data_IF_401429104818
#
_entry.id   IF_401429104818
#
_cell.length_a   1.000
_cell.length_b   1.000
_cell.length_c   1.000
_cell.angle_alpha   90.00
_cell.angle_beta   90.00
_cell.angle_gamma   90.00
#
_symmetry.space_group_name_H-M   'P 1'
#
loop_
_entity.id
_entity.type
_entity.pdbx_description
1 polymer ?
#
# COMPACT_ATOMS: atom_id res chain seq x y z
N UNK A 1 -21.30 -19.96 -9.19
CA UNK A 1 -20.24 -18.81 -10.43
C UNK A 1 -19.82 -17.59 -9.56
N UNK A 2 -18.84 -17.27 -10.00
CA UNK A 2 -18.27 -16.19 -9.31
C UNK A 2 -18.81 -14.61 -10.14
N UNK A 3 -19.45 -13.60 -9.46
CA UNK A 3 -19.72 -12.38 -10.40
C UNK A 3 -18.79 -11.19 -9.87
N UNK A 4 -18.08 -11.61 -9.06
CA UNK A 4 -16.66 -10.67 -8.72
C UNK A 4 -15.81 -10.89 -8.21
N UNK A 5 -14.38 -10.49 -8.54
CA UNK A 5 -13.18 -10.87 -8.18
C UNK A 5 -12.14 -9.73 -7.09
N UNK A 6 -12.08 -10.30 -5.65
CA UNK A 6 -11.50 -8.79 -5.38
C UNK A 6 -9.95 -9.28 -5.33
N UNK A 7 -9.42 -7.75 -5.67
CA UNK A 7 -7.93 -7.85 -5.89
C UNK A 7 -7.27 -7.24 -4.65
N UNK A 8 -6.55 -7.68 -4.00
CA UNK A 8 -5.46 -6.99 -3.39
C UNK A 8 -4.53 -5.93 -4.17
N UNK A 9 -3.49 -5.24 -3.84
CA UNK A 9 -2.86 -4.36 -4.70
C UNK A 9 -1.21 -5.10 -4.20
N UNK A 10 -0.39 -4.91 -3.27
CA UNK A 10 0.57 -5.22 -2.41
C UNK A 10 0.88 -6.19 -2.85
N UNK A 11 1.95 -6.69 -3.40
CA UNK A 11 2.21 -8.16 -3.64
C UNK A 11 0.99 -9.47 -4.43
N UNK A 12 0.09 -8.67 -5.06
CA UNK A 12 -0.86 -9.53 -5.81
C UNK A 12 -0.83 -9.14 -7.33
N UNK A 13 -0.67 -6.93 -7.64
CA UNK A 13 -0.98 -6.66 -8.87
C UNK A 13 0.50 -6.12 -9.29
N UNK A 14 1.81 -5.66 -7.84
CA UNK A 14 2.40 -5.21 -7.80
C UNK A 14 3.38 -5.29 -6.81
N UNK A 15 4.55 -4.76 -6.24
CA UNK A 15 5.61 -5.00 -5.26
C UNK A 15 5.62 -3.50 -5.10
N UNK A 16 4.75 -3.14 -3.99
CA UNK A 16 4.85 -1.77 -4.14
C UNK A 16 5.28 -1.63 -2.27
N UNK A 17 6.00 -2.80 -1.52
CA UNK A 17 6.70 -3.23 -0.41
C UNK A 17 7.80 -2.71 -0.79
N UNK A 18 8.49 -2.73 -1.78
CA UNK A 18 9.53 -2.35 -2.15
C UNK A 18 9.92 -0.17 -1.85
N UNK A 19 9.01 -0.17 -2.44
CA UNK A 19 8.89 1.19 -2.59
C UNK A 19 8.68 1.64 -0.94
N UNK A 20 7.77 1.29 -0.39
CA UNK A 20 7.66 1.60 1.28
C UNK A 20 8.96 1.66 2.36
N UNK A 21 9.50 0.37 1.64
CA UNK A 21 10.94 -0.09 2.51
C UNK A 21 11.86 1.55 2.12
N UNK A 22 12.03 1.51 0.79
CA UNK A 22 12.71 2.46 0.28
C UNK A 22 12.58 4.04 1.22
N UNK A 23 11.12 4.29 1.24
CA UNK A 23 10.38 5.55 1.88
C UNK A 23 10.87 5.64 3.34
N UNK A 24 10.79 4.02 4.09
CA UNK A 24 11.10 4.37 5.31
C UNK A 24 12.56 4.49 6.22
N UNK A 25 13.35 3.66 4.76
CA UNK A 25 15.01 3.50 5.19
C UNK A 25 15.49 4.73 5.20
N UNK A 26 15.22 5.95 3.92
CA UNK A 26 15.11 6.99 3.64
C UNK A 26 14.94 8.19 5.08
N UNK A 27 13.68 7.75 5.90
CA UNK A 27 13.56 8.67 6.68
C UNK A 27 14.39 8.25 8.34
N UNK A 28 14.32 6.73 8.22
CA UNK A 28 15.31 6.44 9.07
C UNK A 28 16.74 6.81 9.49
N UNK A 29 17.23 6.97 8.06
CA UNK A 29 18.69 7.66 8.05
C UNK A 29 18.63 9.28 8.35
N UNK A 30 17.69 10.07 8.05
CA UNK A 30 17.55 11.24 8.51
C UNK A 30 17.75 11.53 10.45
N UNK A 31 17.14 10.52 11.07
CA UNK A 31 16.99 10.35 12.18
C UNK A 31 18.56 9.47 12.80
N UNK A 32 18.98 8.76 11.70
CA UNK A 32 19.92 8.12 12.74
C UNK A 32 20.22 6.88 12.83
N UNK A 33 18.72 6.27 12.32
CA UNK A 33 18.69 5.11 12.54
C UNK A 33 18.61 4.06 11.37
N UNK A 34 19.29 2.96 11.07
CA UNK A 34 19.12 1.80 10.23
C UNK A 34 18.20 0.64 10.31
N UNK A 35 17.58 0.66 9.12
CA UNK A 35 16.56 -0.48 8.97
C UNK A 35 17.07 -1.61 7.64
N UNK A 36 17.15 -2.48 7.84
CA UNK A 36 16.75 -3.51 6.75
C UNK A 36 15.72 -4.18 6.41
N UNK A 37 16.06 -5.09 5.41
CA UNK A 37 14.76 -5.34 4.41
C UNK A 37 14.13 -6.62 5.44
N UNK A 38 15.05 -7.33 6.22
CA UNK A 38 14.86 -8.19 7.27
C UNK A 38 13.48 -7.69 8.75
N UNK A 39 14.14 -6.12 9.08
CA UNK A 39 13.44 -5.83 9.79
C UNK A 39 11.88 -4.95 9.08
N UNK A 40 12.11 -4.61 7.91
CA UNK A 40 11.14 -4.28 6.98
C UNK A 40 10.06 -5.19 6.70
N UNK A 41 10.24 -6.42 6.95
CA UNK A 41 8.90 -7.87 7.00
C UNK A 41 8.69 -7.12 8.64
N UNK A 42 8.56 -7.00 9.01
CA UNK A 42 7.77 -6.47 10.25
C UNK A 42 6.50 -5.34 10.42
N UNK A 43 7.05 -4.32 9.30
CA UNK A 43 6.05 -3.39 8.82
C UNK A 43 5.27 -3.41 7.89
N UNK A 44 4.99 -4.67 7.06
CA UNK A 44 4.30 -4.89 5.75
C UNK A 44 2.88 -5.38 5.93
N UNK A 45 1.67 -4.78 5.90
CA UNK A 45 0.71 -4.88 6.61
C UNK A 45 0.19 -3.89 7.70
N UNK A 46 1.36 -2.95 7.90
CA UNK A 46 1.32 -2.82 9.37
C UNK A 46 0.67 -0.71 8.97
N UNK A 47 0.00 -0.48 9.94
CA UNK A 47 -0.16 1.03 9.65
C UNK A 47 1.02 1.76 9.66
N UNK A 48 1.09 3.00 9.00
CA UNK A 48 1.85 4.05 9.16
C UNK A 48 2.27 4.36 10.37
N UNK A 49 1.39 4.68 10.89
CA UNK A 49 1.96 5.19 12.48
C UNK A 49 2.56 4.28 13.17
N UNK A 50 2.27 3.10 13.37
CA UNK A 50 2.88 1.58 14.01
C UNK A 50 3.65 1.29 13.40
N UNK A 51 4.13 1.25 12.09
CA UNK A 51 5.46 1.31 11.44
C UNK A 51 6.04 2.18 12.18
N UNK A 52 5.85 3.48 11.73
CA UNK A 52 6.56 4.44 12.54
C UNK A 52 7.30 4.47 13.92
N UNK A 53 6.05 3.78 14.82
CA UNK A 53 6.92 3.70 16.17
C UNK A 53 7.56 2.48 16.21
N UNK A 54 7.58 1.46 15.47
CA UNK A 54 8.07 0.30 15.34
C UNK A 54 9.93 1.01 14.96
N UNK A 55 9.86 1.55 14.27
CA UNK A 55 11.46 2.10 13.57
C UNK A 55 11.74 2.79 14.67
N UNK A 56 11.24 4.11 15.50
CA UNK A 56 12.06 4.91 16.54
C UNK A 56 11.81 3.88 17.82
N UNK A 57 11.46 2.46 18.29
CA UNK A 57 11.92 1.53 19.04
C UNK A 57 12.74 0.93 18.76
N UNK A 58 13.34 0.39 17.53
CA UNK A 58 14.27 0.07 16.72
C UNK A 58 15.55 0.96 17.27
N UNK A 59 15.27 2.01 16.87
CA UNK A 59 16.64 2.71 16.84
C UNK A 59 16.84 3.21 18.43
N UNK A 60 16.25 2.82 19.57
CA UNK A 60 16.06 3.76 21.24
C UNK A 60 15.54 5.09 21.09
N UNK A 61 14.78 5.33 20.01
CA UNK A 61 14.15 6.68 19.91
C UNK A 61 12.69 6.72 20.38
N UNK A 62 12.36 5.77 20.91
CA UNK A 62 10.65 6.09 20.70
C UNK A 62 9.87 7.06 21.89
N UNK A 63 10.87 7.74 22.39
CA UNK A 63 10.23 8.43 23.85
C UNK A 63 11.28 10.10 23.53
N UNK A 64 12.07 10.53 21.73
CA UNK A 64 12.45 11.16 21.30
C UNK A 64 11.93 12.39 20.83
N UNK A 65 10.40 11.89 20.36
CA UNK A 65 10.04 12.72 19.68
C UNK A 65 8.53 13.80 20.79
N UNK A 66 7.94 14.46 19.44
CA UNK A 66 7.01 15.13 20.71
C UNK A 66 5.51 15.08 19.23
N UNK A 67 4.51 14.46 19.56
CA UNK A 67 3.38 14.10 18.70
C UNK A 67 3.18 14.92 17.49
N UNK A 68 4.16 16.09 17.67
CA UNK A 68 3.66 16.84 16.28
C UNK A 68 5.00 16.39 15.65
N UNK A 69 6.24 16.16 16.15
CA UNK A 69 7.02 15.78 15.51
C UNK A 69 6.96 14.13 14.71
N UNK A 70 6.51 13.16 15.96
CA UNK A 70 5.62 12.16 15.18
C UNK A 70 5.17 12.62 14.05
N UNK A 71 3.57 12.73 14.16
CA UNK A 71 2.70 13.12 12.85
C UNK A 71 3.68 13.58 11.38
N UNK A 72 4.65 14.82 11.70
CA UNK A 72 5.42 15.38 10.63
C UNK A 72 6.40 14.15 10.09
N UNK A 73 6.78 13.66 10.43
CA UNK A 73 8.00 12.20 10.05
C UNK A 73 7.31 11.04 9.77
N UNK A 74 5.41 11.15 9.87
CA UNK A 74 4.82 9.74 9.25
C UNK A 74 4.40 10.59 8.09
N UNK A 75 3.95 11.72 7.81
CA UNK A 75 4.15 13.25 6.96
C UNK A 75 5.22 12.76 5.71
N UNK A 76 6.35 13.04 6.26
CA UNK A 76 6.76 12.80 4.97
C UNK A 76 7.87 11.53 4.73
N UNK A 77 7.39 10.70 5.81
CA UNK A 77 7.45 9.26 4.94
C UNK A 77 6.63 9.18 3.91
N UNK A 78 5.24 9.71 4.11
CA UNK A 78 3.98 9.37 3.09
C UNK A 78 4.68 10.26 1.71
N UNK A 79 4.79 11.75 1.69
CA UNK A 79 5.64 12.35 0.77
C UNK A 79 6.86 11.79 0.09
N UNK A 80 7.47 10.71 0.81
CA UNK A 80 8.75 10.59 -0.11
C UNK A 80 7.70 8.82 -1.12
N UNK A 81 6.94 8.39 -0.25
CA UNK A 81 6.55 7.09 -0.99
C UNK A 81 6.02 7.83 -2.11
N UNK A 82 5.07 9.24 -2.14
CA UNK A 82 4.20 9.41 -3.18
C UNK A 82 4.95 9.82 -4.46
N UNK A 83 6.21 10.53 -4.24
CA UNK A 83 7.95 10.89 -4.57
C UNK A 83 7.52 9.48 -5.52
N UNK A 84 8.36 8.54 -4.74
CA UNK A 84 8.88 7.14 -5.23
C UNK A 84 7.89 6.63 -6.51
N UNK A 85 6.83 6.40 -6.26
CA UNK A 85 5.78 5.71 -7.05
C UNK A 85 5.10 6.51 -8.27
N UNK A 86 5.93 7.71 -8.57
CA UNK A 86 6.15 8.36 -9.92
C UNK A 86 6.23 7.80 -10.73
N UNK A 87 7.47 6.99 -10.44
CA UNK A 87 7.86 6.04 -11.40
C UNK A 87 7.59 4.65 -11.39
N UNK A 88 6.60 4.82 -11.11
CA UNK A 88 5.27 3.07 -11.56
C UNK A 88 4.99 3.16 -12.56
N UNK A 89 5.27 2.06 -13.58
CA UNK A 89 4.98 2.19 -14.71
C UNK A 89 3.78 0.65 -15.00
N UNK A 90 3.25 0.48 -16.28
CA UNK A 90 2.98 -0.88 -16.40
C UNK A 90 3.96 -1.95 -16.68
N UNK A 91 4.94 -1.63 -16.91
CA UNK A 91 6.20 -2.80 -16.52
C UNK A 91 6.63 -2.99 -14.67
N UNK A 92 5.77 -2.20 -14.13
CA UNK A 92 5.71 -3.01 -12.37
C UNK A 92 4.47 -3.79 -12.13
N UNK A 93 3.76 -3.99 -13.09
CA UNK A 93 2.68 -5.18 -13.21
C UNK A 93 3.01 -6.47 -13.12
N UNK A 94 2.85 -7.57 -12.47
CA UNK A 94 3.38 -8.72 -11.87
C UNK A 94 2.74 -9.57 -13.27
N UNK A 95 3.81 -10.41 -13.31
CA UNK A 95 3.50 -11.23 -14.87
C UNK A 95 2.14 -11.96 -14.76
N UNK A 96 1.07 -12.11 -15.97
CA UNK A 96 -0.08 -12.48 -15.56
C UNK A 96 -1.37 -12.07 -15.47
N UNK A 97 -0.92 -10.74 -14.56
CA UNK A 97 -2.05 -10.00 -13.70
C UNK A 97 -2.66 -9.39 -15.00
N UNK A 98 -2.26 -8.62 -15.97
CA UNK A 98 -3.06 -7.93 -17.32
C UNK A 98 -4.30 -8.90 -17.75
N UNK A 99 -3.33 -10.24 -18.03
CA UNK A 99 -4.04 -11.19 -18.96
C UNK A 99 -5.38 -11.89 -18.05
N UNK A 100 -5.01 -11.79 -16.95
CA UNK A 100 -6.13 -12.16 -16.07
C UNK A 100 -7.52 -11.49 -15.87
N UNK A 101 -6.72 -10.04 -15.87
CA UNK A 101 -7.99 -8.76 -15.54
C UNK A 101 -8.38 -8.95 -17.22
N UNK A 102 -7.91 -9.06 -18.20
CA UNK A 102 -8.68 -8.84 -19.38
C UNK A 102 -9.56 -10.34 -19.83
N UNK A 103 -9.39 -11.48 -19.23
CA UNK A 103 -10.10 -12.76 -19.09
C UNK A 103 -10.96 -12.26 -18.45
N UNK A 104 -11.01 -12.08 -16.89
CA UNK A 104 -12.13 -11.54 -16.07
C UNK A 104 -13.23 -10.69 -16.88
N UNK A 105 -13.26 -10.22 -17.28
CA UNK A 105 -13.50 -8.76 -18.00
C UNK A 105 -14.39 -9.50 -19.49
N UNK A 106 -13.52 -10.33 -20.45
CA UNK A 106 -14.06 -11.17 -21.32
C UNK A 106 -15.13 -11.86 -20.60
N UNK A 107 -15.48 -12.41 -19.44
CA UNK A 107 -16.47 -13.32 -18.85
C UNK A 107 -17.54 -12.20 -18.12
N UNK A 108 -18.07 -11.45 -18.56
CA UNK A 108 -18.32 -10.19 -17.56
C UNK A 108 -18.23 -10.75 -15.92
N UNK A 109 -16.89 -11.03 -15.75
CA UNK A 109 -17.21 -10.99 -14.19
C UNK A 109 -16.52 -9.39 -13.55
N UNK A 110 -17.08 -8.74 -12.80
CA UNK A 110 -16.99 -7.41 -12.10
C UNK A 110 -15.12 -8.09 -11.63
N UNK A 111 -14.61 -7.12 -11.32
CA UNK A 111 -13.45 -6.92 -10.91
C UNK A 111 -13.26 -5.22 -9.80
N UNK A 112 -12.54 -5.65 -8.35
CA UNK A 112 -12.60 -4.37 -7.67
C UNK A 112 -11.32 -4.89 -6.81
N UNK A 113 -10.64 -3.51 -6.31
CA UNK A 113 -9.66 -3.40 -5.69
C UNK A 113 -9.96 -3.08 -4.09
N UNK A 114 -9.66 -4.33 -3.52
CA UNK A 114 -9.88 -4.16 -2.04
C UNK A 114 -7.80 -3.72 -1.44
N UNK A 115 -7.51 -2.95 -1.07
CA UNK A 115 -6.51 -2.28 -0.54
C UNK A 115 -6.73 -1.80 0.69
N UNK A 116 -5.71 -1.36 1.75
CA UNK A 116 -5.63 -0.70 2.63
C UNK A 116 -4.60 0.68 2.48
N UNK A 117 -4.15 0.64 1.35
CA UNK A 117 -3.33 1.74 0.82
C UNK A 117 -3.99 2.87 0.38
N UNK A 118 -4.26 4.31 0.51
CA UNK A 118 -4.89 5.38 -0.21
C UNK A 118 -4.32 5.75 -1.16
N UNK A 119 -3.22 5.59 -1.48
CA UNK A 119 -2.57 5.38 -3.00
C UNK A 119 -2.94 4.31 -3.98
N UNK A 120 -3.68 3.20 -3.61
CA UNK A 120 -4.34 2.51 -4.66
C UNK A 120 -4.33 3.14 -6.00
N UNK A 121 -5.68 4.25 -6.09
CA UNK A 121 -6.14 4.44 -7.17
C UNK A 121 -4.88 4.83 -8.45
N UNK A 122 -4.28 5.84 -7.51
CA UNK A 122 -3.13 6.64 -8.48
C UNK A 122 -2.33 5.57 -8.84
N UNK A 123 -2.42 3.75 -8.07
CA UNK A 123 -1.00 3.16 -8.64
C UNK A 123 -1.58 2.70 -9.68
N UNK A 124 -2.93 2.28 -9.65
CA UNK A 124 -3.53 1.59 -10.94
C UNK A 124 -3.47 2.38 -12.18
N UNK A 125 -3.91 3.72 -11.80
CA UNK A 125 -3.58 4.68 -12.95
C UNK A 125 -2.51 4.69 -13.68
N UNK A 126 -1.26 4.90 -12.93
CA UNK A 126 0.19 4.55 -13.07
C UNK A 126 0.60 3.75 -14.02
N UNK A 127 0.04 2.27 -13.69
CA UNK A 127 0.07 0.89 -14.53
C UNK A 127 -1.05 1.04 -15.62
N UNK A 128 -1.91 1.74 -15.77
CA UNK A 128 -2.86 1.91 -16.76
C UNK A 128 -4.32 0.33 -16.68
N UNK A 129 -4.50 0.46 -15.06
CA UNK A 129 -5.17 -1.05 -14.99
C UNK A 129 -6.76 -0.23 -14.73
N UNK A 130 -6.67 1.48 -14.41
CA UNK A 130 -7.81 1.51 -13.54
C UNK A 130 -9.19 1.27 -14.33
N UNK A 131 -9.02 0.87 -15.34
CA UNK A 131 -10.52 1.11 -16.42
C UNK A 131 -10.74 -0.58 -16.15
N UNK A 132 -10.20 -1.59 -15.56
CA UNK A 132 -10.32 -2.88 -15.68
C UNK A 132 -10.71 -2.84 -14.23
N UNK A 133 -11.21 -2.29 -13.43
CA UNK A 133 -11.39 -2.24 -12.13
C UNK A 133 -13.53 -1.13 -12.13
N UNK A 134 -14.33 -2.16 -11.90
CA UNK A 134 -15.70 -1.73 -11.68
C UNK A 134 -15.59 -0.96 -10.23
N UNK A 135 -14.85 -1.40 -9.53
CA UNK A 135 -14.89 -0.22 -8.03
C UNK A 135 -13.42 -0.38 -7.10
N UNK A 136 -13.42 0.58 -6.68
CA UNK A 136 -12.55 0.40 -5.71
C UNK A 136 -12.37 0.72 -4.18
N UNK A 137 -12.22 -0.09 -3.28
CA UNK A 137 -12.68 0.24 -2.04
C UNK A 137 -11.46 1.98 -1.27
N UNK A 138 -12.31 2.32 -1.04
CA UNK A 138 -11.83 3.44 -0.01
C UNK A 138 -11.42 3.49 1.04
N UNK A 139 -10.18 3.32 1.87
CA UNK A 139 -9.69 2.78 2.83
C UNK A 139 -10.09 3.77 3.99
N UNK A 140 -10.41 4.65 3.80
CA UNK A 140 -10.54 6.10 4.81
C UNK A 140 -12.15 5.89 5.08
N UNK A 141 -12.66 5.23 4.41
CA UNK A 141 -14.30 5.01 4.88
C UNK A 141 -14.88 3.52 5.42
N UNK A 142 -13.62 2.81 5.99
CA UNK A 142 -13.76 1.31 6.39
C UNK A 142 -13.29 2.06 7.73
N UNK A 143 -14.06 0.85 8.85
CA UNK A 143 -13.70 1.21 9.88
C UNK A 143 -12.13 0.15 10.70
N UNK A 144 -11.76 -0.91 9.99
CA UNK A 144 -10.84 -1.23 10.48
C UNK A 144 -9.86 -1.98 8.87
N UNK A 145 -8.41 -1.78 9.08
CA UNK A 145 -7.57 -2.66 8.19
C UNK A 145 -7.14 -3.69 7.96
N UNK A 146 -6.98 -4.44 7.33
CA UNK A 146 -6.30 -6.18 7.10
C UNK A 146 -5.90 -6.53 8.04
N UNK A 147 -6.48 -7.53 8.82
CA UNK A 147 -6.83 -8.58 8.26
C UNK A 147 -8.79 -8.07 8.65
N UNK A 148 -9.16 -7.42 9.23
CA UNK A 148 -10.21 -7.02 9.27
C UNK A 148 -11.51 -7.19 7.37
N UNK A 149 -12.26 -7.81 7.68
CA UNK A 149 -13.23 -7.60 6.92
C UNK A 149 -13.72 -6.62 5.87
N UNK A 150 -14.22 -5.76 6.71
CA UNK A 150 -14.29 -4.02 6.28
C UNK A 150 -14.18 -3.99 5.01
N UNK A 151 -12.82 -3.75 4.43
CA UNK A 151 -12.32 -3.08 3.06
C UNK A 151 -12.83 -4.22 2.28
N UNK A 152 -13.08 -5.27 2.33
CA UNK A 152 -13.73 -6.17 1.15
C UNK A 152 -14.94 -6.07 1.09
N UNK A 153 -15.44 -6.04 2.18
CA UNK A 153 -17.43 -5.31 1.87
C UNK A 153 -17.31 -4.54 1.43
N UNK A 154 -16.31 -3.33 1.52
CA UNK A 154 -16.63 -1.97 0.76
C UNK A 154 -16.40 -1.98 -0.28
N UNK A 155 -15.22 -2.92 -0.92
CA UNK A 155 -14.88 -3.54 -2.30
C UNK A 155 -15.93 -3.91 -3.27
N UNK A 156 -17.06 -4.99 -2.20
CA UNK A 156 -18.01 -6.10 -2.66
C UNK A 156 -19.23 -4.95 -3.28
N UNK A 157 -19.27 -3.89 -2.90
CA UNK A 157 -20.55 -2.80 -2.64
C UNK A 157 -20.58 -1.85 -3.66
#
# INVERSE_FOLDING_TARGET
MFQAVLFDLDGVITDTAEYHFLAWEKLAQEIGIKIDREFNENLKGVSREESLRRILEHGGKENDYTAEEFAAMAKLKNDNYVEMIQAVSPKDIYPGILQLLQDLRGQGIKIALASASKNGPFLLDQMQLTDYFDAIADPAKVAASKPAPDIFIAAAE
#
